data_IF_484689199061
#
_entry.id   IF_484689199061
#
_cell.length_a   1.000
_cell.length_b   1.000
_cell.length_c   1.000
_cell.angle_alpha   90.00
_cell.angle_beta   90.00
_cell.angle_gamma   90.00
#
_symmetry.space_group_name_H-M   'P 1'
#
loop_
_entity.id
_entity.type
_entity.pdbx_description
1 polymer ?
#
# COMPACT_ATOMS: atom_id res chain seq x y z
N UNK A 1 5.29 -15.21 12.08
CA UNK A 1 4.34 -14.36 11.29
C UNK A 1 4.73 -14.17 9.87
N UNK A 2 4.53 -13.89 8.70
CA UNK A 2 4.72 -13.29 7.78
C UNK A 2 4.94 -11.67 7.67
N UNK A 3 5.94 -10.71 7.24
CA UNK A 3 5.92 -9.67 7.10
C UNK A 3 4.78 -8.67 6.33
N UNK A 4 4.31 -9.44 5.77
CA UNK A 4 2.80 -9.24 4.20
C UNK A 4 1.95 -9.32 5.98
N UNK A 5 1.98 -10.03 6.52
CA UNK A 5 0.72 -10.63 7.69
C UNK A 5 1.02 -9.17 8.59
N UNK A 6 1.80 -9.39 8.86
CA UNK A 6 2.51 -7.60 9.76
C UNK A 6 2.10 -6.11 9.00
N UNK A 7 1.94 -6.03 8.00
CA UNK A 7 1.57 -5.16 7.00
C UNK A 7 0.37 -4.83 7.02
N UNK A 8 -0.47 -6.14 6.60
CA UNK A 8 -1.78 -6.17 6.96
C UNK A 8 -2.44 -5.67 8.03
N UNK A 9 -1.78 -6.42 9.30
CA UNK A 9 -2.70 -5.79 10.49
C UNK A 9 -2.07 -4.63 10.88
N UNK A 10 -1.25 -3.88 10.40
CA UNK A 10 -1.06 -2.42 10.62
C UNK A 10 -1.87 -2.01 9.78
N UNK A 11 -1.88 -1.77 8.77
CA UNK A 11 -2.89 -1.61 7.64
C UNK A 11 -4.19 -1.23 7.68
N UNK A 12 -4.60 -2.46 8.22
CA UNK A 12 -6.43 -2.84 9.39
C UNK A 12 -6.26 -2.11 10.30
N UNK A 13 -5.19 -2.15 11.09
CA UNK A 13 -5.58 -1.31 12.36
C UNK A 13 -5.57 0.34 12.46
N UNK A 14 -4.51 0.76 11.67
CA UNK A 14 -4.55 1.67 11.09
C UNK A 14 -5.64 2.48 10.22
N UNK A 15 -6.22 2.31 9.20
CA UNK A 15 -7.72 1.87 8.42
C UNK A 15 -8.65 0.78 8.36
N UNK A 16 -9.24 1.12 9.81
CA UNK A 16 -10.02 0.53 10.12
C UNK A 16 -11.33 -0.50 8.89
N UNK A 17 -11.54 0.64 8.29
CA UNK A 17 -12.18 0.33 6.74
C UNK A 17 -11.64 -0.26 5.63
N UNK A 18 -10.54 -0.48 6.01
CA UNK A 18 -9.96 -1.09 4.89
C UNK A 18 -10.07 -2.73 4.32
N UNK A 19 -9.81 -2.74 2.76
CA UNK A 19 -10.02 -3.95 2.72
C UNK A 19 -8.63 -3.98 1.43
N UNK A 20 -8.06 -5.63 1.46
CA UNK A 20 -7.33 -6.13 0.47
C UNK A 20 -8.48 -6.43 -0.90
N UNK A 21 -7.78 -5.82 -2.03
CA UNK A 21 -8.17 -6.17 -3.10
C UNK A 21 -7.93 -7.62 -3.51
N UNK A 22 -8.52 -8.81 -3.94
CA UNK A 22 -8.63 -10.34 -4.41
C UNK A 22 -8.58 -10.14 -5.59
N UNK A 23 -7.53 -10.77 -6.28
CA UNK A 23 -7.61 -11.39 -8.11
C UNK A 23 -8.15 -12.72 -7.68
N UNK A 24 -9.01 -12.92 -8.73
CA UNK A 24 -9.89 -14.18 -9.47
C UNK A 24 -8.66 -15.35 -8.84
N UNK A 25 -9.36 -16.30 -8.77
CA UNK A 25 -8.20 -17.86 -8.88
C UNK A 25 -7.67 -17.97 -10.00
N UNK A 26 -7.73 -17.51 -11.17
CA UNK A 26 -6.91 -17.64 -12.32
C UNK A 26 -5.26 -17.31 -12.02
N UNK A 27 -5.50 -16.21 -11.60
CA UNK A 27 -4.14 -16.05 -10.46
C UNK A 27 -3.19 -16.95 -9.92
N UNK A 28 -3.97 -17.62 -9.51
CA UNK A 28 -3.49 -18.51 -7.99
C UNK A 28 -2.22 -19.48 -7.81
N UNK A 29 -1.83 -19.90 -9.43
CA UNK A 29 -0.52 -19.58 -9.97
C UNK A 29 0.72 -18.52 -10.03
N UNK A 30 0.32 -17.76 -10.00
CA UNK A 30 1.11 -16.72 -9.91
C UNK A 30 2.04 -16.19 -8.66
N UNK A 31 3.37 -15.87 -8.61
CA UNK A 31 3.58 -14.94 -7.57
C UNK A 31 3.51 -13.85 -7.34
N UNK A 32 2.63 -13.58 -6.34
CA UNK A 32 2.15 -12.12 -5.54
C UNK A 32 3.41 -11.32 -5.08
N UNK A 33 3.34 -10.33 -5.57
CA UNK A 33 4.78 -9.59 -5.32
C UNK A 33 3.84 -7.87 -5.23
N UNK A 34 2.69 -7.88 -5.07
CA UNK A 34 1.37 -6.29 -4.92
C UNK A 34 0.35 -6.56 -4.35
N UNK A 35 0.35 -6.22 -3.87
CA UNK A 35 -1.01 -5.98 -3.01
C UNK A 35 -1.67 -4.30 -3.13
N UNK A 36 -3.28 -4.47 -3.18
CA UNK A 36 -3.70 -3.72 -3.32
C UNK A 36 -5.04 -3.38 -2.14
N UNK A 37 -5.09 -2.23 -1.27
CA UNK A 37 -5.67 -2.01 -0.94
C UNK A 37 -6.60 -1.05 -0.42
N UNK A 38 -8.03 -0.90 -0.87
CA UNK A 38 -8.93 -0.05 0.03
C UNK A 38 -9.23 0.87 0.57
N UNK A 39 -8.95 1.81 1.21
CA UNK A 39 -8.29 2.49 2.20
C UNK A 39 -10.10 2.49 3.18
N UNK A 40 -11.15 3.06 2.41
CA UNK A 40 -12.53 3.25 2.82
C UNK A 40 -13.58 3.31 1.18
N UNK A 41 -14.66 3.02 1.68
CA UNK A 41 -15.71 3.11 0.61
C UNK A 41 -15.78 4.74 0.09
N UNK A 42 -15.79 5.05 -0.78
CA UNK A 42 -16.09 6.77 -2.00
C UNK A 42 -14.87 7.73 -2.04
N UNK A 43 -14.09 6.78 -1.57
CA UNK A 43 -12.59 7.66 -1.27
C UNK A 43 -11.42 7.32 -3.11
N UNK A 44 -10.91 8.48 -3.13
CA UNK A 44 -10.53 7.97 -4.55
C UNK A 44 -8.85 7.94 -4.45
N UNK A 45 -8.14 7.40 -3.24
CA UNK A 45 -7.08 7.18 -2.74
C UNK A 45 -7.22 5.26 -2.71
N UNK A 46 -5.88 4.86 -3.47
CA UNK A 46 -5.87 3.73 -3.13
C UNK A 46 -4.48 3.36 -2.18
N UNK A 47 -4.13 1.92 -1.71
CA UNK A 47 -2.77 1.90 -0.86
C UNK A 47 -2.15 0.61 -1.88
N UNK A 48 -0.83 0.87 -2.16
CA UNK A 48 -0.28 -0.50 -3.11
C UNK A 48 1.11 -0.35 -2.10
N UNK A 49 1.12 -1.70 -2.11
CA UNK A 49 2.25 -2.47 -0.94
C UNK A 49 2.77 -3.23 -2.33
N UNK A 50 4.51 -2.89 -2.69
CA UNK A 50 5.33 -3.88 -3.51
C UNK A 50 6.21 -4.55 -2.40
N UNK A 51 6.11 -6.20 -2.48
CA UNK A 51 7.86 -6.52 -2.25
C UNK A 51 8.12 -6.98 -3.58
N UNK A 52 9.72 -7.28 -3.03
CA UNK A 52 10.48 -7.69 -4.42
C UNK A 52 10.62 -9.60 -4.16
N UNK A 53 10.13 -10.10 -3.42
CA UNK A 53 9.61 -11.71 -3.75
C UNK A 53 10.69 -12.16 -2.97
N UNK A 54 12.06 -11.91 -2.45
CA UNK A 54 13.29 -12.33 -2.19
C UNK A 54 14.11 -11.65 -0.59
N UNK A 55 13.65 -10.11 -0.72
CA UNK A 55 14.22 -9.49 0.30
C UNK A 55 13.51 -9.28 1.51
N UNK A 56 14.14 -8.31 2.47
CA UNK A 56 12.78 -7.25 3.33
C UNK A 56 12.67 -6.06 2.72
N UNK A 57 12.99 -5.80 1.87
CA UNK A 57 12.18 -4.44 0.68
C UNK A 57 11.27 -4.40 0.50
N UNK A 58 10.21 -3.40 1.43
CA UNK A 58 9.02 -3.20 0.34
C UNK A 58 9.14 -1.89 -0.19
N UNK A 59 8.45 -1.19 -0.96
CA UNK A 59 7.70 0.11 -0.85
C UNK A 59 6.11 0.05 -0.80
N UNK A 60 5.90 0.91 -0.30
CA UNK A 60 4.75 1.26 0.19
C UNK A 60 4.05 2.49 -0.67
N UNK A 61 3.03 2.55 -1.56
CA UNK A 61 2.27 4.41 -2.07
C UNK A 61 1.26 4.36 -1.54
N UNK A 62 0.89 5.41 -1.70
CA UNK A 62 -0.72 5.72 -1.83
C UNK A 62 -0.93 6.90 -2.79
N UNK A 63 -1.73 5.72 -4.00
CA UNK A 63 -2.18 6.18 -5.35
C UNK A 63 -3.47 6.97 -4.84
N UNK A 64 -3.46 7.88 -6.05
CA UNK A 64 -4.36 9.28 -6.07
C UNK A 64 -4.63 8.87 -7.83
N UNK A 65 -6.31 8.71 -7.70
CA UNK A 65 -7.36 8.52 -9.13
C UNK A 65 -7.82 10.30 -9.20
N UNK A 66 -8.44 10.49 -10.29
CA UNK A 66 -9.19 11.94 -10.98
C UNK A 66 -10.55 11.51 -9.45
N UNK A 67 -11.20 10.32 -9.19
CA UNK A 67 -12.35 10.49 -8.25
C UNK A 67 -12.72 9.34 -7.83
N UNK A 68 -13.49 8.98 -6.77
CA UNK A 68 -13.72 7.99 -6.14
C UNK A 68 -14.87 6.75 -6.93
N UNK A 69 -15.23 7.35 -8.14
CA UNK A 69 -16.19 6.69 -8.90
C UNK A 69 -15.64 5.78 -10.19
N UNK A 70 -14.17 6.18 -10.46
CA UNK A 70 -13.15 5.94 -11.08
C UNK A 70 -12.66 4.47 -10.39
N UNK A 71 -11.90 4.83 -9.48
CA UNK A 71 -11.54 4.09 -8.24
C UNK A 71 -12.17 2.70 -7.91
N UNK A 72 -14.06 3.11 -7.98
CA UNK A 72 -14.54 2.23 -7.72
C UNK A 72 -14.71 1.04 -8.93
N UNK A 73 -14.88 1.27 -10.18
CA UNK A 73 -14.94 1.24 -11.09
C UNK A 73 -13.77 -0.20 -11.35
N UNK A 74 -12.16 0.54 -11.06
CA UNK A 74 -11.14 -0.11 -11.19
C UNK A 74 -11.12 -1.67 -10.11
N UNK A 75 -11.49 -1.02 -8.95
CA UNK A 75 -11.57 -2.07 -8.20
C UNK A 75 -12.53 -3.53 -8.12
N UNK A 76 -13.93 -3.04 -9.32
CA UNK A 76 -14.19 -3.70 -9.55
C UNK A 76 -13.66 -4.89 -10.70
N UNK A 77 -12.80 -4.03 -11.62
CA UNK A 77 -12.29 -4.86 -12.83
C UNK A 77 -10.77 -5.22 -11.86
N UNK A 78 -10.33 -5.00 -11.13
CA UNK A 78 -9.28 -5.74 -10.54
C UNK A 78 -9.02 -7.39 -10.77
N UNK A 79 -10.02 -7.81 -10.32
CA UNK A 79 -10.65 -9.10 -9.90
C UNK A 79 -10.15 -10.05 -11.22
N UNK A 80 -10.81 -9.17 -12.08
CA UNK A 80 -10.57 -9.80 -13.55
C UNK A 80 -9.86 -9.62 -14.87
N UNK A 81 -9.22 -8.01 -14.45
CA UNK A 81 -7.64 -8.14 -15.37
C UNK A 81 -6.53 -7.23 -14.42
N UNK A 82 -6.10 -8.06 -12.93
CA UNK A 82 -4.93 -7.82 -12.52
C UNK A 82 -4.63 -6.38 -12.41
N UNK A 83 -3.38 -6.29 -11.79
CA UNK A 83 -3.21 -4.66 -11.41
C UNK A 83 -2.67 -3.92 -12.40
N UNK A 84 -3.18 -4.23 -13.89
CA UNK A 84 -2.24 -3.28 -14.69
C UNK A 84 -3.91 -2.14 -14.97
N UNK A 85 -5.16 -2.27 -14.24
CA UNK A 85 -6.08 -1.45 -14.11
C UNK A 85 -5.46 -0.03 -13.04
N UNK A 86 -5.09 -0.54 -12.35
CA UNK A 86 -4.79 0.70 -11.81
C UNK A 86 -3.52 1.88 -12.25
N UNK A 87 -2.53 1.31 -13.41
CA UNK A 87 -1.49 1.99 -13.69
C UNK A 87 -1.53 4.15 -14.08
N UNK A 88 -2.96 3.98 -13.96
CA UNK A 88 -3.14 5.04 -14.19
C UNK A 88 -3.35 6.43 -12.61
N UNK A 89 -2.93 5.75 -12.07
CA UNK A 89 -3.69 6.23 -10.27
C UNK A 89 -1.81 6.87 -10.44
N UNK A 90 -1.22 8.21 -9.62
CA UNK A 90 -0.75 8.90 -9.63
C UNK A 90 0.05 8.77 -8.11
N UNK A 91 1.48 8.23 -7.40
CA UNK A 91 1.44 8.39 -6.36
C UNK A 91 1.67 9.66 -5.72
N UNK A 92 0.88 10.08 -4.73
CA UNK A 92 0.85 11.18 -3.66
C UNK A 92 1.80 10.75 -3.15
N UNK A 93 2.15 9.74 -2.35
CA UNK A 93 3.28 9.67 -1.50
C UNK A 93 3.91 8.38 -1.92
N UNK A 94 5.01 7.58 -1.44
CA UNK A 94 5.88 6.54 -1.67
C UNK A 94 7.08 6.59 -0.66
N UNK A 95 6.88 5.41 0.09
CA UNK A 95 7.43 5.22 1.19
C UNK A 95 8.43 3.39 0.51
N UNK A 96 9.34 3.44 0.77
CA UNK A 96 10.80 2.69 0.41
C UNK A 96 11.20 2.02 1.82
N UNK A 97 11.05 0.83 2.27
CA UNK A 97 11.72 0.55 4.20
C UNK A 97 11.95 -0.70 4.13
N UNK A 98 13.06 -1.31 4.85
CA UNK A 98 13.17 -2.69 4.86
C UNK A 98 12.81 -3.35 6.62
N UNK A 99 11.88 -4.53 6.43
CA UNK A 99 12.25 -5.04 7.84
C UNK A 99 12.91 -5.78 8.37
N UNK A 100 13.27 -5.33 9.38
CA UNK A 100 14.28 -5.86 9.82
C UNK A 100 13.92 -7.26 11.29
N UNK A 101 12.56 -7.66 11.38
CA UNK A 101 12.20 -8.35 12.65
C UNK A 101 11.58 -7.72 13.43
N UNK A 102 10.89 -8.74 14.42
CA UNK A 102 10.16 -8.13 15.67
C UNK A 102 9.48 -6.89 15.61
N UNK A 103 9.08 -6.64 15.00
CA UNK A 103 8.27 -5.36 14.23
C UNK A 103 9.27 -4.13 13.94
N UNK A 104 10.01 -4.21 13.89
CA UNK A 104 10.96 -2.99 13.76
C UNK A 104 11.23 -2.60 11.68
N UNK A 105 10.92 -1.61 11.42
CA UNK A 105 11.00 -0.99 10.52
C UNK A 105 12.07 0.35 10.14
N UNK A 106 13.16 0.13 8.89
CA UNK A 106 13.96 1.21 8.50
C UNK A 106 13.29 1.72 7.06
N UNK A 107 12.86 3.05 7.29
CA UNK A 107 12.60 3.80 5.93
C UNK A 107 13.94 4.16 5.56
N UNK A 108 13.65 3.73 3.85
CA UNK A 108 15.05 3.88 3.23
C UNK A 108 14.85 5.21 2.25
N UNK A 109 13.54 5.47 1.62
CA UNK A 109 13.54 6.59 0.74
C UNK A 109 11.74 6.85 0.93
N UNK A 110 11.76 8.06 1.18
CA UNK A 110 10.45 8.70 1.43
C UNK A 110 10.50 9.95 0.50
N UNK A 111 9.28 9.80 0.11
CA UNK A 111 8.48 10.94 -1.26
C UNK A 111 7.41 11.30 -1.05
N UNK A 112 6.64 12.59 -0.84
CA UNK A 112 5.38 12.89 -0.84
C UNK A 112 5.56 14.68 -1.31
N UNK A 113 4.00 14.48 -1.87
CA UNK A 113 3.59 16.47 -2.47
C UNK A 113 3.99 16.77 -1.73
N UNK A 114 4.11 16.73 -0.24
CA UNK A 114 4.18 17.50 1.38
C UNK A 114 5.40 16.77 2.14
N UNK A 115 6.42 18.10 2.59
CA UNK A 115 7.18 17.71 3.53
C UNK A 115 6.81 17.86 4.77
N UNK A 116 6.99 16.43 4.96
CA UNK A 116 7.03 15.60 6.45
C UNK A 116 8.24 15.00 7.20
N UNK A 117 8.89 15.74 8.26
CA UNK A 117 9.91 14.94 9.01
C UNK A 117 9.78 13.84 8.96
N UNK A 118 10.80 12.71 8.41
CA UNK A 118 10.86 11.60 8.38
C UNK A 118 12.00 11.20 8.79
N UNK A 119 11.95 10.19 10.17
CA UNK A 119 13.16 9.54 10.71
C UNK A 119 13.27 8.02 10.00
N UNK A 120 14.30 8.07 9.73
CA UNK A 120 14.76 7.03 8.54
C UNK A 120 15.48 5.60 9.76
N UNK A 121 15.53 5.81 10.80
CA UNK A 121 16.99 4.95 11.92
C UNK A 121 15.91 3.77 12.29
N UNK A 122 14.33 3.98 12.74
CA UNK A 122 13.81 3.00 13.83
C UNK A 122 11.89 3.66 13.09
N UNK A 123 11.39 2.84 12.67
CA UNK A 123 10.20 2.77 12.52
C UNK A 123 8.72 1.93 12.70
N UNK A 124 8.15 1.74 13.41
CA UNK A 124 7.12 1.39 13.84
C UNK A 124 5.92 1.12 12.50
N UNK A 125 5.30 0.23 12.47
CA UNK A 125 4.08 0.14 11.39
C UNK A 125 3.12 1.39 10.97
N UNK A 126 3.07 1.85 12.19
CA UNK A 126 1.76 2.98 12.47
C UNK A 126 2.71 4.14 11.65
N UNK A 127 4.18 4.17 12.13
CA UNK A 127 5.10 5.10 10.98
C UNK A 127 4.75 5.38 9.76
N UNK A 128 4.93 3.65 9.50
CA UNK A 128 4.63 3.94 8.08
C UNK A 128 3.79 4.05 7.26
N UNK A 129 2.41 3.91 8.01
CA UNK A 129 1.14 3.81 7.64
C UNK A 129 0.67 5.33 7.54
N UNK A 130 1.31 6.81 8.70
CA UNK A 130 1.31 7.64 8.61
C UNK A 130 1.73 8.48 7.71
N UNK A 131 2.90 8.21 6.61
CA UNK A 131 3.52 8.40 5.34
C UNK A 131 2.78 8.63 4.55
N UNK A 132 1.76 7.42 4.17
CA UNK A 132 1.10 7.27 2.99
C UNK A 132 0.18 7.49 3.45
N UNK A 133 -0.49 8.52 4.21
CA UNK A 133 -2.19 8.68 5.16
C UNK A 133 -2.32 10.11 3.77
N UNK A 134 -3.43 9.30 3.05
CA UNK A 134 -3.85 10.51 1.87
C UNK A 134 -4.55 11.63 2.43
N UNK A 135 -4.94 11.64 4.01
CA UNK A 135 -5.81 13.15 4.72
C UNK A 135 -4.46 14.00 5.44
N UNK A 136 -3.27 13.34 5.08
CA UNK A 136 -1.95 14.56 5.97
C UNK A 136 -2.19 15.15 4.70
N UNK A 137 -1.91 16.58 4.89
CA UNK A 137 -1.83 17.62 3.66
C UNK A 137 -0.35 18.29 4.65
#
# INVERSE_FOLDING_TARGET
MDVIDYLRDELKNYYSESSELLLSSRFDNQPRFNFYFQIKADCRFLLYLNWDGEGRYFTLKCLEFSDAALLTQLASDYTEKGSRVFNIGQPKSTLSFMYQGKNKLNGTEFRNTNSFPFDRNSMSGQDVMQCVNPEFV
#
